data_IF_617987845053
#
_entry.id   IF_617987845053
#
_cell.length_a   1.000
_cell.length_b   1.000
_cell.length_c   1.000
_cell.angle_alpha   90.00
_cell.angle_beta   90.00
_cell.angle_gamma   90.00
#
_symmetry.space_group_name_H-M   'P 1'
#
loop_
_entity.id
_entity.type
_entity.pdbx_description
1 polymer ?
#
# COMPACT_ATOMS: atom_id res chain seq x y z
N UNK A 1 -9.82 17.30 24.03
CA UNK A 1 -9.10 16.37 23.27
C UNK A 1 -9.75 16.54 21.25
N UNK A 2 -8.60 16.89 21.10
CA UNK A 2 -8.12 17.06 19.46
C UNK A 2 -7.19 16.17 18.88
N UNK A 3 -7.73 15.14 17.51
CA UNK A 3 -7.38 14.04 17.26
C UNK A 3 -6.25 14.62 15.90
N UNK A 4 -4.73 14.75 15.79
CA UNK A 4 -4.10 15.18 14.94
C UNK A 4 -3.94 13.92 14.04
N UNK A 5 -3.49 13.92 13.34
CA UNK A 5 -2.39 12.96 12.33
C UNK A 5 -0.95 13.14 11.72
N UNK A 6 -0.29 12.54 11.85
CA UNK A 6 1.39 12.89 11.37
C UNK A 6 1.80 11.18 11.14
N UNK A 7 2.96 11.33 10.39
CA UNK A 7 4.05 10.43 10.23
C UNK A 7 4.97 10.44 11.62
N UNK A 8 5.66 9.38 11.57
CA UNK A 8 6.42 8.77 12.49
C UNK A 8 7.45 9.83 12.92
N UNK A 9 8.21 10.22 12.14
CA UNK A 9 9.03 11.35 12.09
C UNK A 9 8.64 13.28 11.92
N UNK A 10 7.18 13.51 11.91
CA UNK A 10 6.94 14.45 11.58
C UNK A 10 6.38 14.85 13.55
N UNK A 11 5.50 16.12 13.31
CA UNK A 11 5.10 17.11 14.62
C UNK A 11 4.23 15.89 15.23
N UNK A 12 4.30 15.85 16.80
CA UNK A 12 3.63 15.22 17.33
C UNK A 12 3.02 15.83 18.41
N UNK A 13 1.93 15.53 18.54
CA UNK A 13 1.26 16.91 19.13
C UNK A 13 -0.23 15.97 20.52
N UNK A 14 0.42 15.78 21.68
CA UNK A 14 -0.25 15.16 22.83
C UNK A 14 0.14 13.15 22.90
N UNK A 15 -0.55 13.34 22.99
CA UNK A 15 -0.09 11.39 22.78
C UNK A 15 -0.23 10.27 21.68
N UNK A 16 1.23 9.92 21.34
CA UNK A 16 1.52 9.33 20.19
C UNK A 16 0.95 7.84 19.89
N UNK A 17 0.35 7.92 19.14
CA UNK A 17 -0.82 6.47 18.93
C UNK A 17 -0.37 6.39 17.36
N UNK A 18 0.73 4.88 17.03
CA UNK A 18 0.73 3.95 16.22
C UNK A 18 -0.42 3.58 15.66
N UNK A 19 -1.10 3.80 13.75
CA UNK A 19 -2.02 3.05 13.94
C UNK A 19 -1.29 2.31 12.80
N UNK A 20 -0.10 2.10 12.34
CA UNK A 20 0.16 1.06 11.60
C UNK A 20 0.12 -0.38 11.76
N UNK A 21 0.40 -1.06 10.56
CA UNK A 21 0.05 -2.50 11.38
C UNK A 21 1.78 -3.12 11.91
N UNK A 22 2.62 -2.31 11.25
CA UNK A 22 4.04 -2.53 11.86
C UNK A 22 4.51 -1.30 12.34
N UNK A 23 4.71 -0.92 13.74
CA UNK A 23 5.37 0.48 14.05
C UNK A 23 6.90 0.40 13.94
N UNK A 24 7.68 1.51 13.81
CA UNK A 24 8.97 1.28 13.95
C UNK A 24 9.34 0.59 14.95
N UNK A 25 10.75 -0.65 14.83
CA UNK A 25 11.30 -1.01 16.14
C UNK A 25 11.56 -0.44 17.51
N UNK A 26 12.32 0.57 17.19
CA UNK A 26 12.10 1.67 18.59
C UNK A 26 11.16 2.75 19.42
N UNK A 27 9.90 2.16 18.49
CA UNK A 27 8.36 3.48 19.22
C UNK A 27 8.31 3.26 20.28
N UNK A 28 8.09 4.29 20.98
CA UNK A 28 7.83 4.84 22.22
C UNK A 28 6.43 5.30 22.45
N UNK A 29 5.71 5.79 21.44
CA UNK A 29 4.00 6.14 21.82
C UNK A 29 3.49 4.85 22.22
N UNK A 30 2.07 4.74 22.01
CA UNK A 30 0.88 3.56 21.74
C UNK A 30 0.63 2.88 20.77
N UNK A 31 0.57 1.88 20.33
CA UNK A 31 0.49 0.58 19.43
C UNK A 31 -1.29 0.59 19.37
N UNK A 32 -1.86 1.20 18.49
CA UNK A 32 -3.03 0.77 18.20
C UNK A 32 -3.32 -0.05 16.79
N UNK A 33 -3.38 -1.33 16.60
CA UNK A 33 -3.47 -1.92 15.50
C UNK A 33 -4.96 -2.37 15.48
N UNK A 34 -5.93 -1.93 16.51
CA UNK A 34 -7.27 -1.84 15.80
C UNK A 34 -7.21 -0.97 14.80
N UNK A 35 -6.50 0.19 14.67
CA UNK A 35 -6.94 1.04 13.21
C UNK A 35 -5.69 0.70 11.89
N UNK A 36 -4.92 -0.59 12.21
CA UNK A 36 -4.07 -0.96 11.47
C UNK A 36 -4.59 -1.36 9.94
N UNK A 37 -4.29 -1.50 8.84
CA UNK A 37 -4.54 -2.27 7.61
C UNK A 37 -4.46 -3.38 7.95
N UNK A 38 -5.37 -4.44 7.21
CA UNK A 38 -4.51 -5.74 7.32
C UNK A 38 -3.68 -5.79 6.59
N UNK A 39 -2.68 -7.13 7.16
CA UNK A 39 -1.59 -7.28 6.42
C UNK A 39 -2.16 -7.50 4.32
N UNK A 40 -3.20 -8.33 3.83
CA UNK A 40 -3.62 -8.10 2.67
C UNK A 40 -3.80 -7.16 1.74
N UNK A 41 -4.34 -5.75 2.40
CA UNK A 41 -4.29 -4.66 2.35
C UNK A 41 -3.14 -3.57 1.70
N UNK A 42 -1.91 -4.13 2.72
CA UNK A 42 -0.52 -3.55 2.10
C UNK A 42 -0.28 -3.78 0.73
N UNK A 43 -0.84 -4.51 -0.19
CA UNK A 43 -0.90 -5.16 -1.42
C UNK A 43 -0.87 -3.88 -2.30
N UNK A 44 -1.60 -2.74 -2.08
CA UNK A 44 -2.18 -1.69 -3.09
C UNK A 44 -0.94 -0.72 -3.29
N UNK A 45 0.54 -1.30 -2.10
CA UNK A 45 1.83 -0.08 -2.40
C UNK A 45 2.23 -0.77 -3.37
N UNK A 46 2.41 -2.62 -3.70
CA UNK A 46 3.14 -2.87 -5.08
C UNK A 46 2.01 -2.94 -5.95
N UNK A 47 0.63 -2.16 -6.28
CA UNK A 47 0.02 -1.85 -7.11
C UNK A 47 0.61 -0.94 -7.84
N UNK A 48 -0.32 -0.86 -8.90
CA UNK A 48 0.35 0.73 -10.08
C UNK A 48 -0.03 1.77 -9.04
N UNK A 49 -0.55 1.76 -8.10
CA UNK A 49 -0.76 3.20 -6.83
C UNK A 49 -1.74 4.20 -7.54
N UNK A 50 -2.50 3.79 -8.61
CA UNK A 50 -3.46 4.69 -9.32
C UNK A 50 -4.96 5.09 -8.63
N UNK A 51 -5.33 6.22 -9.11
CA UNK A 51 -6.80 6.43 -8.27
C UNK A 51 -7.86 5.46 -7.78
N UNK A 52 -7.95 4.27 -9.16
CA UNK A 52 -8.86 3.23 -8.72
C UNK A 52 -8.20 2.41 -8.01
N UNK A 53 -6.80 1.97 -7.54
CA UNK A 53 -6.20 1.16 -6.69
C UNK A 53 -6.64 2.10 -5.37
N UNK A 54 -6.33 3.64 -5.06
CA UNK A 54 -6.84 3.75 -3.48
C UNK A 54 -8.30 3.87 -3.29
N UNK A 55 -8.75 4.15 -4.52
CA UNK A 55 -10.61 3.66 -4.42
C UNK A 55 -10.60 2.59 -3.84
N UNK A 56 -9.77 1.29 -4.30
CA UNK A 56 -10.40 0.14 -3.75
C UNK A 56 -9.49 0.05 -2.42
N UNK A 57 -8.80 0.22 -2.22
CA UNK A 57 -8.00 0.26 -0.64
C UNK A 57 -8.76 0.92 0.17
N UNK A 58 -9.28 2.30 -0.05
CA UNK A 58 -10.29 3.01 0.79
C UNK A 58 -11.20 2.36 0.64
N UNK A 59 -12.28 1.51 -0.20
CA UNK A 59 -13.59 0.55 0.48
C UNK A 59 -12.67 -0.65 1.39
N UNK A 60 -12.26 -1.54 0.81
CA UNK A 60 -11.55 -2.63 1.95
C UNK A 60 -11.09 -2.39 2.91
N UNK A 61 -10.50 -1.11 3.33
CA UNK A 61 -9.99 -0.27 4.94
C UNK A 61 -11.47 -0.09 5.42
N UNK A 62 -12.47 0.60 4.80
CA UNK A 62 -13.49 0.72 5.35
C UNK A 62 -14.17 -0.37 6.39
N UNK A 63 -14.54 -1.45 5.20
CA UNK A 63 -15.31 -2.67 5.84
C UNK A 63 -14.03 -3.07 6.99
N UNK A 64 -13.56 -3.29 7.28
CA UNK A 64 -11.73 -3.65 7.62
C UNK A 64 -12.64 -2.49 9.18
N UNK A 65 -12.83 -1.22 9.20
CA UNK A 65 -12.87 -0.47 10.05
C UNK A 65 -14.59 -0.83 10.76
N UNK A 66 -15.51 -1.06 9.66
CA UNK A 66 -16.74 -1.76 10.16
C UNK A 66 -16.70 -2.57 11.28
N UNK A 67 -16.06 -3.50 10.68
CA UNK A 67 -16.32 -5.01 11.32
C UNK A 67 -15.36 -4.91 12.95
N UNK A 68 -14.60 -3.55 12.86
CA UNK A 68 -14.35 -3.15 14.51
C UNK A 68 -14.70 -2.07 14.85
N UNK A 69 -16.02 -2.00 14.55
CA UNK A 69 -17.09 -0.53 14.94
C UNK A 69 -17.06 -0.81 16.25
N UNK A 70 -17.06 -2.22 17.46
CA UNK A 70 -17.49 -2.68 18.73
C UNK A 70 -16.71 -1.98 19.19
N UNK A 71 -15.23 -2.41 18.87
CA UNK A 71 -13.85 -2.16 19.72
C UNK A 71 -13.56 -0.44 19.45
N UNK A 72 -13.79 0.20 18.51
CA UNK A 72 -13.62 1.62 18.09
C UNK A 72 -14.35 2.08 19.12
N UNK A 73 -15.77 2.23 19.24
CA UNK A 73 -16.56 2.69 20.20
C UNK A 73 -15.97 2.59 21.46
N UNK A 74 -15.76 1.37 21.70
CA UNK A 74 -15.05 1.20 23.70
C UNK A 74 -14.22 2.04 23.31
N UNK A 75 -12.97 2.38 22.52
CA UNK A 75 -11.87 3.16 23.10
C UNK A 75 -12.02 4.65 22.58
N UNK A 76 -13.10 4.71 21.84
CA UNK A 76 -13.39 6.31 21.56
C UNK A 76 -14.21 6.52 23.17
N UNK A 77 -14.85 5.91 23.81
CA UNK A 77 -15.72 5.96 25.28
C UNK A 77 -14.74 6.54 26.05
N UNK A 78 -13.38 5.66 25.92
CA UNK A 78 -12.21 5.84 27.11
C UNK A 78 -11.31 6.38 26.77
N UNK A 79 -11.59 7.61 25.69
CA UNK A 79 -10.62 8.52 25.62
C UNK A 79 -11.72 10.02 26.03
N UNK A 80 -13.03 9.78 25.75
CA UNK A 80 -14.01 10.82 26.32
C UNK A 80 -14.14 11.44 28.14
N UNK A 81 -13.66 9.69 28.79
CA UNK A 81 -13.11 9.46 29.70
C UNK A 81 -11.98 10.54 30.68
N UNK A 82 -11.05 10.74 30.45
CA UNK A 82 -10.01 11.49 30.01
C UNK A 82 -9.08 11.78 28.90
N UNK A 83 -10.01 12.93 28.72
CA UNK A 83 -9.41 14.05 27.79
C UNK A 83 -8.29 14.27 27.27
N UNK A 84 -7.42 13.96 26.31
CA UNK A 84 -6.13 14.52 26.07
C UNK A 84 -5.72 14.79 24.48
N UNK A 85 -5.06 14.88 24.36
CA UNK A 85 -4.67 15.55 22.86
C UNK A 85 -4.07 14.17 22.22
N UNK A 86 -4.52 13.61 20.88
CA UNK A 86 -4.18 12.54 20.24
C UNK A 86 -3.12 12.38 18.82
N UNK A 87 -2.08 12.00 18.96
CA UNK A 87 -1.50 12.21 17.12
C UNK A 87 -1.51 10.63 16.65
N UNK A 88 -2.16 10.32 15.77
CA UNK A 88 -2.35 9.48 15.14
C UNK A 88 -1.13 9.29 13.66
N UNK A 89 -0.11 7.84 14.18
CA UNK A 89 1.02 8.19 13.27
C UNK A 89 0.92 6.88 12.18
N UNK A 90 1.09 7.30 10.97
CA UNK A 90 2.01 6.07 10.73
C UNK A 90 3.00 6.43 9.33
N UNK A 91 3.54 5.49 8.72
CA UNK A 91 4.77 5.54 7.78
C UNK A 91 5.19 6.90 6.83
N UNK A 92 3.86 6.75 5.96
CA UNK A 92 3.19 8.09 4.74
C UNK A 92 3.53 9.20 5.36
N UNK A 93 4.28 10.24 4.30
CA UNK A 93 4.40 11.54 4.89
C UNK A 93 3.00 12.02 4.67
N UNK A 94 3.35 13.88 4.89
CA UNK A 94 1.87 14.74 4.78
C UNK A 94 1.96 14.75 3.01
N UNK A 95 0.85 14.77 2.87
CA UNK A 95 0.71 14.47 1.15
C UNK A 95 0.43 13.20 0.41
N UNK A 96 0.91 12.26 1.30
CA UNK A 96 0.82 10.74 0.58
C UNK A 96 -0.69 9.76 1.28
N UNK A 97 -1.30 9.26 0.64
CA UNK A 97 -2.05 8.66 0.41
C UNK A 97 -1.88 7.74 1.59
N UNK A 98 -2.82 7.52 2.83
CA UNK A 98 -2.48 6.21 3.79
C UNK A 98 -3.75 6.17 4.33
N UNK A 99 -4.41 5.43 5.27
CA UNK A 99 -5.10 5.14 6.04
C UNK A 99 -5.24 6.00 7.22
N UNK A 100 -4.67 6.75 7.60
CA UNK A 100 -4.91 7.71 8.69
C UNK A 100 -5.35 8.99 8.95
N UNK A 101 -6.24 8.74 7.37
CA UNK A 101 -7.14 9.93 7.11
C UNK A 101 -8.48 9.31 7.54
N UNK A 102 -8.59 8.42 6.88
CA UNK A 102 -10.07 7.42 7.13
C UNK A 102 -10.14 7.10 8.42
N UNK A 103 -9.01 6.52 9.46
CA UNK A 103 -9.25 6.35 10.67
C UNK A 103 -9.51 7.86 11.51
N UNK A 104 -8.75 9.01 11.16
CA UNK A 104 -9.58 10.44 12.10
C UNK A 104 -10.74 10.27 12.04
N UNK A 105 -11.38 10.78 10.17
CA UNK A 105 -13.08 10.23 10.32
C UNK A 105 -13.44 9.93 10.91
N UNK A 106 -13.04 8.57 10.77
CA UNK A 106 -13.62 7.25 11.78
C UNK A 106 -14.32 7.79 13.31
N UNK A 107 -12.79 8.18 13.70
CA UNK A 107 -12.84 8.51 15.44
C UNK A 107 -13.75 10.42 15.25
N UNK A 108 -13.42 10.84 14.40
CA UNK A 108 -14.45 12.29 14.52
C UNK A 108 -15.66 12.12 14.49
N UNK A 109 -16.36 11.09 13.70
CA UNK A 109 -17.74 10.99 13.56
C UNK A 109 -18.14 10.55 14.62
N UNK A 110 -17.74 9.40 15.51
CA UNK A 110 -18.02 8.68 16.72
C UNK A 110 -17.72 9.57 17.53
N UNK A 111 -16.76 10.49 18.24
CA UNK A 111 -16.67 11.26 18.57
C UNK A 111 -17.92 12.56 18.55
N UNK A 112 -18.53 12.97 17.88
CA UNK A 112 -19.42 14.05 17.75
C UNK A 112 -21.08 13.18 16.95
N UNK A 113 -21.10 12.08 17.42
CA UNK A 113 -22.19 11.42 17.40
C UNK A 113 -23.37 11.37 16.34
N UNK A 114 -22.55 11.35 15.19
CA UNK A 114 -23.25 10.72 13.65
C UNK A 114 -24.03 11.51 12.96
N UNK A 115 -24.27 12.49 13.33
CA UNK A 115 -25.03 13.75 12.48
C UNK A 115 -24.32 14.74 11.72
N UNK A 116 -23.35 14.41 10.17
CA UNK A 116 -22.53 15.24 10.07
C UNK A 116 -23.59 16.34 9.42
N UNK A 117 -23.67 17.09 9.91
CA UNK A 117 -24.81 18.70 9.64
C UNK A 117 -23.14 19.11 8.62
N UNK A 118 -24.14 19.85 7.17
CA UNK A 118 -22.79 20.44 6.56
C UNK A 118 -22.06 21.52 6.63
N UNK A 119 -21.88 21.80 8.01
CA UNK A 119 -21.29 23.42 8.63
C UNK A 119 -20.68 22.91 10.06
N UNK A 120 -19.25 22.59 9.84
CA UNK A 120 -18.53 22.26 11.19
C UNK A 120 -17.72 21.39 11.28
N UNK A 121 -17.28 20.65 10.51
CA UNK A 121 -16.17 20.15 10.53
C UNK A 121 -14.46 20.99 9.99
N UNK A 122 -14.34 21.80 11.39
CA UNK A 122 -12.77 22.80 11.55
C UNK A 122 -12.23 20.98 11.65
N UNK A 123 -11.73 20.26 10.49
CA UNK A 123 -10.46 19.76 10.45
C UNK A 123 -9.73 20.69 10.18
N UNK A 124 -8.69 20.82 11.59
CA UNK A 124 -7.45 21.97 11.09
C UNK A 124 -6.63 20.99 11.03
N UNK A 125 -6.56 20.07 9.57
CA UNK A 125 -5.68 19.50 9.27
C UNK A 125 -4.65 20.68 8.36
N UNK A 126 -3.28 20.52 9.32
CA UNK A 126 -2.63 21.29 9.08
C UNK A 126 -1.57 20.54 7.95
N UNK A 127 -2.78 20.93 6.45
CA UNK A 127 -1.68 20.58 5.25
C UNK A 127 -1.27 21.70 5.36
N UNK A 128 0.50 21.25 5.43
CA UNK A 128 1.23 22.08 4.44
C UNK A 128 0.73 22.16 3.34
N UNK A 129 0.53 23.61 3.00
CA UNK A 129 -0.36 23.76 1.55
C UNK A 129 0.34 22.98 0.43
N UNK A 130 -0.58 22.48 -0.17
CA UNK A 130 -0.88 21.85 -1.53
C UNK A 130 -2.62 21.83 -1.95
N UNK A 131 -2.30 23.30 -2.72
CA UNK A 131 -4.39 23.01 -3.27
C UNK A 131 -4.70 22.10 -4.52
N UNK A 132 -5.57 20.85 -4.11
CA UNK A 132 -6.55 20.27 -4.82
C UNK A 132 -7.42 20.23 -4.14
N UNK A 133 -9.08 20.66 -4.49
CA UNK A 133 -9.82 20.81 -3.75
C UNK A 133 -10.54 19.16 -4.45
N UNK A 134 -10.81 18.18 -4.10
CA UNK A 134 -11.70 16.80 -4.10
C UNK A 134 -13.02 17.70 -4.78
N UNK A 135 -13.49 17.49 -5.90
CA UNK A 135 -14.71 17.10 -6.73
C UNK A 135 -15.72 16.35 -6.85
N UNK A 136 -16.44 16.24 -6.21
CA UNK A 136 -17.47 15.41 -6.90
C UNK A 136 -17.69 14.77 -7.88
N UNK A 137 -17.86 13.52 -7.58
CA UNK A 137 -18.02 12.40 -8.76
C UNK A 137 -19.56 12.71 -9.84
N UNK A 138 -19.57 13.59 -10.44
CA UNK A 138 -20.53 13.38 -11.66
C UNK A 138 -20.34 13.92 -13.10
N UNK A 139 -19.88 13.65 -13.97
CA UNK A 139 -19.57 14.37 -15.47
C UNK A 139 -18.50 14.39 -16.01
N UNK A 140 -17.72 13.65 -16.85
CA UNK A 140 -17.55 14.50 -18.17
C UNK A 140 -17.40 13.37 -19.19
N UNK A 141 -18.80 12.88 -20.14
CA UNK A 141 -18.13 12.63 -21.56
C UNK A 141 -17.94 13.65 -22.68
N UNK A 142 -17.17 12.85 -23.50
CA UNK A 142 -16.92 13.12 -25.21
C UNK A 142 -16.04 14.52 -25.43
N UNK A 143 -15.37 14.05 -26.54
CA UNK A 143 -14.62 14.76 -27.55
C UNK A 143 -13.63 15.56 -27.46
N UNK A 144 -12.62 16.29 -28.52
CA UNK A 144 -11.82 15.45 -29.45
C UNK A 144 -10.72 16.73 -30.27
N UNK A 145 -9.88 15.88 -30.78
CA UNK A 145 -9.23 16.92 -31.45
C UNK A 145 -7.46 16.48 -31.54
N UNK A 146 -7.09 15.29 -32.61
CA UNK A 146 -6.21 16.57 -33.87
C UNK A 146 -5.19 17.05 -33.82
N UNK A 147 -4.11 16.96 -33.97
CA UNK A 147 -3.64 16.50 -35.02
C UNK A 147 -1.91 16.51 -35.06
N UNK A 148 -1.35 15.57 -35.96
CA UNK A 148 0.37 15.28 -36.47
C UNK A 148 1.17 16.01 -36.35
N UNK A 149 2.48 15.23 -36.87
CA UNK A 149 3.88 15.80 -36.91
C UNK A 149 4.87 15.12 -37.08
N UNK A 150 4.63 14.54 -38.30
CA UNK A 150 6.12 13.48 -38.27
C UNK A 150 7.38 14.43 -38.53
N UNK A 151 8.14 13.65 -37.98
CA UNK A 151 9.88 13.62 -38.73
C UNK A 151 10.70 12.65 -38.84
N UNK A 152 11.69 11.59 -39.51
CA UNK A 152 12.26 11.03 -40.19
C UNK A 152 13.60 11.58 -39.31
N UNK A 153 14.46 10.92 -38.74
CA UNK A 153 15.67 10.08 -38.82
C UNK A 153 16.42 9.47 -38.31
N UNK A 154 16.75 8.19 -39.48
CA UNK A 154 17.68 6.90 -39.12
C UNK A 154 18.80 7.33 -38.49
N UNK A 155 19.87 6.54 -37.69
CA UNK A 155 20.95 5.85 -38.77
C UNK A 155 21.59 4.59 -37.72
N UNK A 156 21.72 3.80 -38.70
CA UNK A 156 22.49 2.33 -39.14
C UNK A 156 22.73 1.68 -37.79
N UNK A 157 22.56 0.07 -37.77
CA UNK A 157 22.68 -1.01 -36.96
C UNK A 157 23.93 -1.39 -36.10
N UNK A 158 24.03 -1.38 -34.95
CA UNK A 158 25.00 -1.87 -34.00
C UNK A 158 25.02 -3.64 -34.20
N UNK A 159 25.88 -4.30 -34.69
CA UNK A 159 26.26 -5.64 -35.23
C UNK A 159 26.28 -6.82 -33.79
N UNK A 160 25.64 -7.90 -34.83
CA UNK A 160 25.23 -8.91 -33.49
C UNK A 160 25.91 -9.78 -33.44
N UNK A 161 27.00 -10.32 -32.60
CA UNK A 161 27.61 -11.81 -32.44
C UNK A 161 27.88 -11.91 -31.49
N UNK A 162 27.71 -13.31 -30.90
CA UNK A 162 26.46 -13.94 -30.67
C UNK A 162 27.00 -15.05 -29.46
N UNK A 163 25.97 -15.46 -28.80
CA UNK A 163 25.96 -16.75 -27.99
C UNK A 163 27.32 -17.26 -27.60
N UNK A 164 27.40 -17.63 -26.49
CA UNK A 164 27.63 -18.67 -26.21
C UNK A 164 26.57 -20.02 -25.43
N UNK A 165 26.19 -20.77 -26.67
CA UNK A 165 25.56 -22.46 -25.73
C UNK A 165 25.89 -22.76 -24.87
N UNK A 166 25.38 -23.59 -24.35
CA UNK A 166 25.82 -23.93 -22.86
C UNK A 166 26.52 -25.52 -22.53
N UNK A 167 27.72 -25.60 -21.53
CA UNK A 167 27.70 -26.38 -21.05
C UNK A 167 27.72 -27.01 -19.26
N UNK A 168 27.72 -27.98 -18.91
CA UNK A 168 27.09 -27.84 -17.11
C UNK A 168 28.45 -28.04 -16.38
N UNK A 169 27.75 -28.07 -15.43
CA UNK A 169 28.31 -28.98 -13.69
C UNK A 169 28.91 -27.15 -12.81
N UNK A 170 28.15 -27.11 -12.45
CA UNK A 170 28.42 -26.52 -10.71
C UNK A 170 27.57 -27.29 -10.06
N UNK A 171 27.82 -28.04 -9.12
CA UNK A 171 26.99 -28.21 -8.46
C UNK A 171 27.80 -28.04 -7.12
N UNK A 172 27.34 -26.52 -6.29
CA UNK A 172 27.85 -26.47 -5.19
C UNK A 172 27.65 -25.08 -4.96
N UNK A 173 26.29 -25.01 -3.89
CA UNK A 173 25.89 -24.78 -2.79
C UNK A 173 24.23 -24.25 -2.57
N UNK A 174 23.50 -25.45 -2.62
CA UNK A 174 22.08 -25.45 -1.92
C UNK A 174 22.57 -24.74 -0.71
N UNK A 175 22.29 -23.23 -0.56
CA UNK A 175 21.76 -23.03 0.68
C UNK A 175 20.18 -23.31 0.49
N UNK A 176 19.51 -24.34 1.22
CA UNK A 176 18.12 -24.42 1.06
C UNK A 176 17.91 -23.05 2.03
N UNK A 177 17.34 -22.32 2.19
CA UNK A 177 16.86 -21.04 2.57
C UNK A 177 15.65 -21.40 2.40
N UNK A 178 15.00 -22.55 3.49
CA UNK A 178 13.55 -23.21 3.92
C UNK A 178 12.65 -21.98 3.86
N UNK A 179 11.77 -21.76 3.34
CA UNK A 179 11.22 -21.13 3.42
C UNK A 179 10.29 -20.97 4.23
N UNK A 180 9.54 -20.40 5.32
CA UNK A 180 8.65 -20.64 6.44
C UNK A 180 7.03 -21.73 5.47
N UNK A 181 6.58 -22.37 5.68
CA UNK A 181 5.20 -23.34 5.44
C UNK A 181 4.44 -22.62 4.59
N UNK A 182 4.21 -21.52 5.41
CA UNK A 182 3.21 -20.97 4.97
C UNK A 182 3.27 -20.00 3.42
N UNK A 183 4.41 -19.59 3.60
CA UNK A 183 5.24 -18.74 2.37
C UNK A 183 5.44 -20.07 1.07
N UNK A 184 5.82 -21.23 1.58
CA UNK A 184 6.00 -22.25 0.21
C UNK A 184 4.37 -22.36 -0.55
N UNK A 185 3.58 -22.70 0.77
CA UNK A 185 2.01 -22.80 -0.05
C UNK A 185 1.48 -21.87 -0.49
N UNK A 186 1.51 -20.60 0.27
CA UNK A 186 1.36 -19.00 -1.06
C UNK A 186 1.65 -19.24 -2.28
N UNK A 187 3.67 -19.66 -2.83
CA UNK A 187 3.91 -19.73 -3.94
C UNK A 187 3.81 -20.64 -4.97
N UNK A 188 3.07 -21.75 -3.91
CA UNK A 188 2.12 -23.32 -4.96
C UNK A 188 0.72 -22.26 -5.60
N UNK A 189 0.43 -22.26 -4.62
CA UNK A 189 -1.06 -22.14 -5.26
C UNK A 189 -0.68 -20.59 -6.34
N UNK A 190 -0.09 -19.38 -6.37
CA UNK A 190 -0.08 -18.50 -6.83
C UNK A 190 0.81 -19.66 -8.62
N UNK A 191 1.13 -20.10 -8.32
CA UNK A 191 1.66 -21.01 -9.28
C UNK A 191 0.55 -22.06 -9.66
N UNK A 192 -0.32 -22.66 -9.11
CA UNK A 192 -1.47 -23.34 -9.80
C UNK A 192 -2.28 -22.47 -10.07
N UNK A 193 -2.17 -21.36 -9.92
CA UNK A 193 -3.15 -19.98 -11.08
C UNK A 193 -2.62 -19.70 -11.82
N UNK A 194 -1.24 -20.29 -12.41
CA UNK A 194 -0.53 -19.48 -13.51
C UNK A 194 0.42 -18.59 -13.59
N UNK A 195 0.67 -18.38 -12.16
CA UNK A 195 1.11 -17.09 -11.51
C UNK A 195 2.89 -17.45 -11.95
N UNK A 196 4.04 -17.40 -12.01
CA UNK A 196 5.43 -18.15 -11.68
C UNK A 196 6.20 -16.73 -10.92
N UNK A 197 5.44 -16.87 -9.75
CA UNK A 197 6.23 -16.22 -8.81
C UNK A 197 7.43 -16.73 -8.02
N UNK A 198 8.65 -15.86 -8.09
CA UNK A 198 9.87 -16.03 -7.39
C UNK A 198 9.59 -14.94 -6.08
N UNK A 199 10.51 -15.92 -5.01
CA UNK A 199 10.87 -15.01 -3.93
C UNK A 199 12.20 -15.53 -3.37
N UNK A 200 13.24 -14.83 -3.35
CA UNK A 200 14.44 -15.19 -3.36
C UNK A 200 14.65 -14.38 -1.09
N UNK A 201 14.65 -15.39 -0.62
CA UNK A 201 15.00 -14.86 0.50
C UNK A 201 16.64 -14.12 0.72
N UNK A 202 16.91 -12.88 1.12
CA UNK A 202 17.61 -12.43 1.05
C UNK A 202 18.33 -12.32 2.40
N UNK A 203 19.61 -11.94 2.37
CA UNK A 203 20.15 -11.83 4.18
C UNK A 203 20.03 -11.58 5.35
N UNK A 204 19.30 -10.65 5.28
CA UNK A 204 18.47 -9.04 6.33
C UNK A 204 17.13 -10.12 6.66
N UNK A 205 16.33 -11.49 6.22
CA UNK A 205 15.67 -11.54 6.53
C UNK A 205 14.28 -11.57 5.99
N UNK A 206 14.43 -10.64 4.67
CA UNK A 206 13.21 -10.69 3.63
C UNK A 206 13.38 -11.57 2.70
N UNK A 207 12.25 -11.12 1.71
CA UNK A 207 11.95 -11.83 0.78
C UNK A 207 12.23 -10.57 -0.80
N UNK A 208 12.99 -11.07 -1.56
CA UNK A 208 13.02 -10.41 -2.45
C UNK A 208 12.04 -10.96 -3.60
N UNK A 209 10.79 -10.72 -4.16
CA UNK A 209 9.59 -11.08 -4.76
C UNK A 209 9.88 -10.61 -5.95
N UNK A 210 9.44 -11.75 -7.06
CA UNK A 210 9.24 -10.86 -8.64
C UNK A 210 8.41 -11.96 -9.01
N UNK A 211 7.38 -11.68 -10.27
CA UNK A 211 6.43 -11.85 -10.88
C UNK A 211 7.12 -11.91 -12.47
N UNK A 212 6.48 -12.64 -13.45
CA UNK A 212 6.81 -12.84 -14.47
C UNK A 212 8.49 -12.20 -14.67
N UNK A 213 9.15 -11.95 -14.11
CA UNK A 213 10.84 -11.80 -14.07
C UNK A 213 11.31 -9.96 -13.56
N UNK A 214 9.92 -9.28 -13.07
CA UNK A 214 10.21 -8.57 -12.73
C UNK A 214 9.96 -8.27 -11.25
N UNK A 215 10.67 -7.25 -10.78
CA UNK A 215 10.79 -7.08 -9.06
C UNK A 215 9.82 -6.24 -8.95
N UNK A 216 9.04 -7.01 -7.82
CA UNK A 216 8.49 -5.95 -6.95
C UNK A 216 8.73 -5.86 -5.55
N UNK A 217 9.85 -6.08 -5.62
CA UNK A 217 10.60 -5.41 -4.23
C UNK A 217 11.26 -6.34 -3.72
N UNK A 218 11.58 -5.48 -1.90
CA UNK A 218 11.94 -6.27 -0.77
C UNK A 218 11.11 -6.31 0.52
N UNK A 219 10.25 -7.32 0.70
CA UNK A 219 9.48 -7.43 1.75
C UNK A 219 9.65 -8.18 2.97
N UNK A 220 9.43 -7.82 4.25
CA UNK A 220 9.49 -8.00 5.22
C UNK A 220 8.32 -10.06 4.92
N UNK A 221 8.75 -10.92 5.64
CA UNK A 221 7.92 -12.64 5.85
C UNK A 221 6.62 -12.30 5.91
N UNK A 222 5.73 -11.08 7.02
CA UNK A 222 4.80 -10.74 6.87
C UNK A 222 4.22 -9.94 5.67
N UNK A 223 5.23 -9.26 4.88
CA UNK A 223 4.93 -8.67 3.59
C UNK A 223 5.00 -9.18 2.52
N UNK A 224 5.44 -10.61 2.28
CA UNK A 224 5.57 -11.54 1.41
C UNK A 224 3.93 -12.13 1.23
N UNK A 225 3.83 -12.82 2.78
CA UNK A 225 2.89 -13.42 2.85
C UNK A 225 1.29 -12.79 2.00
N UNK A 226 1.45 -11.31 2.36
CA UNK A 226 0.47 -10.57 2.08
C UNK A 226 0.20 -10.23 0.49
N UNK A 227 1.83 -10.10 -0.19
CA UNK A 227 2.09 -9.78 -1.39
C UNK A 227 1.41 -11.34 -2.40
N UNK A 228 1.91 -12.27 -1.83
CA UNK A 228 1.36 -13.47 -1.88
C UNK A 228 -0.17 -14.21 -2.18
N UNK A 229 -0.58 -13.39 -0.60
CA UNK A 229 -1.90 -13.63 -0.79
C UNK A 229 -2.81 -12.77 -1.78
N UNK A 230 -2.56 -11.37 -1.85
CA UNK A 230 -3.30 -10.53 -2.88
C UNK A 230 -3.19 -11.05 -4.51
N UNK A 231 -1.85 -11.47 -5.10
CA UNK A 231 -1.93 -11.79 -6.15
C UNK A 231 -3.21 -13.57 -6.45
N UNK A 232 -3.51 -13.75 -5.47
CA UNK A 232 -5.05 -14.87 -5.85
C UNK A 232 -5.93 -14.12 -5.63
N UNK A 233 -6.10 -12.43 -5.58
CA UNK A 233 -7.20 -11.78 -5.42
C UNK A 233 -7.11 -10.86 -6.80
N UNK A 234 -8.89 -11.22 -7.81
CA UNK A 234 -8.45 -10.77 -9.15
C UNK A 234 -8.43 -9.62 -9.34
N UNK A 235 -8.90 -8.23 -8.46
CA UNK A 235 -8.46 -6.57 -8.70
C UNK A 235 -6.98 -6.38 -8.72
N UNK A 236 -6.48 -7.12 -7.61
CA UNK A 236 -5.24 -6.39 -7.41
C UNK A 236 -4.32 -7.86 -8.26
N UNK A 237 -4.61 -8.58 -8.72
CA UNK A 237 -4.15 -9.39 -10.03
C UNK A 237 -3.63 -8.85 -11.05
N UNK A 238 -5.12 -8.11 -11.64
CA UNK A 238 -4.95 -7.64 -12.76
C UNK A 238 -4.01 -6.58 -12.96
N UNK A 239 -3.71 -5.90 -12.02
CA UNK A 239 -3.30 -4.30 -12.28
C UNK A 239 -2.14 -4.67 -11.74
N UNK A 240 -1.61 -5.43 -10.88
CA UNK A 240 0.18 -5.92 -10.71
C UNK A 240 0.78 -6.44 -12.11
N UNK A 241 0.12 -7.38 -12.96
CA UNK A 241 0.47 -7.65 -14.65
C UNK A 241 0.53 -6.12 -15.55
N UNK A 242 -0.57 -5.69 -15.24
CA UNK A 242 -0.49 -4.26 -16.15
C UNK A 242 0.37 -3.13 -15.96
N UNK A 243 0.74 -3.21 -14.44
CA UNK A 243 2.10 -2.01 -14.14
C UNK A 243 3.54 -2.63 -14.56
N UNK A 244 3.78 -4.41 -14.54
CA UNK A 244 4.95 -4.62 -15.26
C UNK A 244 4.68 -4.48 -17.05
N UNK A 245 3.46 -4.68 -17.45
CA UNK A 245 3.71 -4.72 -18.59
C UNK A 245 3.91 -3.10 -19.31
N UNK A 246 3.43 -2.23 -18.70
CA UNK A 246 3.70 -0.77 -18.66
C UNK A 246 5.60 -0.64 -18.25
N UNK A 247 6.03 -1.22 -17.93
CA UNK A 247 7.31 -0.77 -17.73
C UNK A 247 8.13 -1.45 -19.10
N UNK A 248 7.48 -2.92 -19.34
CA UNK A 248 8.23 -3.23 -20.59
C UNK A 248 8.13 -3.24 -21.93
N UNK A 249 7.13 -2.26 -22.31
CA UNK A 249 7.00 -1.01 -23.24
C UNK A 249 7.76 -0.04 -23.53
N UNK A 250 9.12 0.62 -23.04
CA UNK A 250 10.10 1.50 -23.26
C UNK A 250 11.00 0.62 -23.84
N UNK A 251 10.73 0.43 -24.76
CA UNK A 251 12.14 0.67 -25.64
C UNK A 251 12.08 0.68 -27.16
#
# INVERSE_FOLDING_TARGET
MTVFTSYYRGEIRGEAVSISLYPPKNWKGKHLPLFAPTPELLWWKASAQDTAAQSEYTREFRKTLDSRQQLIQLWVRKQKENPQDITLCCFEKTGDFCHRYQVGEEILQELWGGEVGADQLQLTLVQGKTNHPISSLSELAREKGKEEGEKVLNPKPINLSPLPSPHPTFLGWQTTTAYSPLVSSLIEKCHALGYPVMCDRIPCGYYRVSLHGEDLGDWSELGVLAVLSGLQQEFYRGRLLLGLAAVGSGC
#
